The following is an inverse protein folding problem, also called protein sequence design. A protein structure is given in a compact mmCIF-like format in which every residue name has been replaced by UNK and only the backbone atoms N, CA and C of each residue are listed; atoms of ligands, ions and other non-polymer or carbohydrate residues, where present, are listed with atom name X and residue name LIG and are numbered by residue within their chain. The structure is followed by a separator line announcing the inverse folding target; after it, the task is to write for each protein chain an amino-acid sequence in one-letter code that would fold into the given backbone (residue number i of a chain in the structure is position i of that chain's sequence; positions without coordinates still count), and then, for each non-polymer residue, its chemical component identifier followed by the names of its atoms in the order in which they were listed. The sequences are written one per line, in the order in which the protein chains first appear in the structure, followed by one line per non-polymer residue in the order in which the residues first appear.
data_IF_665287505740
#
_entry.id   IF_665287505740
#
_cell.length_a   1.000
_cell.length_b   1.000
_cell.length_c   1.000
_cell.angle_alpha   90.00
_cell.angle_beta   90.00
_cell.angle_gamma   90.00
#
_symmetry.space_group_name_H-M   'P 1'
#
loop_
_entity.id
_entity.type
_entity.pdbx_description
1 polymer ?
#
# COMPACT_ATOMS: atom_id res chain seq x y z
N UNK A 1 0.02 14.55 4.12
CA UNK A 1 0.45 15.09 3.64
C UNK A 1 -1.15 15.08 2.43
N UNK A 2 -0.80 16.16 1.10
CA UNK A 2 -2.45 16.26 0.69
C UNK A 2 -1.85 15.90 -1.28
N UNK A 3 -2.32 14.96 -1.07
CA UNK A 3 -2.26 14.94 -3.24
C UNK A 3 -2.68 14.87 -3.59
N UNK A 4 -3.06 15.87 -4.76
CA UNK A 4 -3.71 15.84 -6.06
C UNK A 4 -3.18 15.28 -6.94
N UNK A 5 -3.42 14.48 -7.62
CA UNK A 5 -3.12 13.11 -8.76
C UNK A 5 -2.67 14.19 -9.78
N UNK A 6 -2.48 14.59 -10.66
CA UNK A 6 -2.12 14.87 -12.30
C UNK A 6 -2.37 13.75 -13.30
N UNK A 7 -2.72 12.87 -12.88
CA UNK A 7 -3.21 11.72 -13.68
C UNK A 7 -4.63 11.60 -13.95
N UNK A 8 -5.36 12.00 -15.25
CA UNK A 8 -6.70 11.47 -15.85
C UNK A 8 -7.03 9.81 -15.63
N UNK A 9 -7.78 9.49 -14.83
CA UNK A 9 -8.82 10.17 -14.22
C UNK A 9 -8.70 10.45 -13.05
N UNK A 10 -7.22 10.04 -12.28
CA UNK A 10 -7.80 10.30 -10.60
C UNK A 10 -6.91 12.64 -10.29
N UNK A 11 -7.66 12.98 -11.63
CA UNK A 11 -7.22 14.18 -11.50
C UNK A 11 -8.70 15.13 -10.50
N UNK A 12 -9.28 13.91 -10.10
CA UNK A 12 -10.81 14.64 -9.38
C UNK A 12 -10.43 13.97 -8.37
N UNK A 13 -9.44 13.32 -7.90
CA UNK A 13 -9.67 12.41 -6.73
C UNK A 13 -8.52 13.53 -5.31
N UNK A 14 -8.80 13.94 -4.46
CA UNK A 14 -8.36 14.26 -3.65
C UNK A 14 -7.40 13.24 -2.28
N UNK A 15 -6.26 12.89 -1.97
CA UNK A 15 -5.97 12.52 -0.53
C UNK A 15 -5.20 12.93 0.07
N UNK A 16 -5.66 12.22 1.38
CA UNK A 16 -4.48 12.37 2.59
C UNK A 16 -4.44 11.23 2.90
N UNK A 17 -2.62 10.92 3.42
CA UNK A 17 -2.60 10.04 3.99
C UNK A 17 -1.71 10.67 5.57
N UNK A 18 -2.43 9.95 6.79
CA UNK A 18 -1.09 10.30 8.06
C UNK A 18 -0.76 9.74 8.75
N UNK A 19 0.63 9.39 8.82
CA UNK A 19 0.99 8.59 10.37
C UNK A 19 0.15 9.01 11.13
N UNK A 20 -0.51 7.92 12.44
CA UNK A 20 -0.97 8.68 13.47
C UNK A 20 -0.99 7.27 14.47
N UNK A 21 -1.49 8.01 15.92
CA UNK A 21 -1.29 7.29 17.01
C UNK A 21 -2.85 6.62 17.18
N UNK A 22 -3.35 5.43 17.70
CA UNK A 22 -4.77 4.94 17.47
C UNK A 22 -4.73 4.86 18.74
N UNK A 23 -5.54 4.96 19.59
CA UNK A 23 -6.48 4.64 21.22
C UNK A 23 -7.55 4.37 21.16
N UNK A 24 -8.09 3.41 21.85
CA UNK A 24 -9.09 3.41 22.14
C UNK A 24 -9.51 1.37 22.86
N UNK A 25 -10.89 1.01 22.17
CA UNK A 25 -11.25 -0.12 22.66
C UNK A 25 -12.01 -0.78 20.68
N UNK A 26 -11.73 -2.12 20.87
CA UNK A 26 -12.79 -2.76 19.60
C UNK A 26 -13.06 -4.08 20.05
N UNK A 27 -14.29 -3.91 20.42
CA UNK A 27 -15.46 -5.17 20.81
C UNK A 27 -15.37 -6.00 19.78
N UNK A 28 -15.49 -7.21 19.66
CA UNK A 28 -15.57 -8.49 18.44
C UNK A 28 -16.08 -9.46 19.05
N UNK A 29 -17.36 -9.97 18.66
CA UNK A 29 -18.23 -10.99 19.74
C UNK A 29 -18.09 -11.16 20.91
N UNK A 30 -18.04 -10.00 21.82
CA UNK A 30 -18.27 -9.86 23.13
C UNK A 30 -16.74 -9.58 23.74
N UNK A 31 -15.78 -10.32 22.85
CA UNK A 31 -14.35 -9.63 23.61
C UNK A 31 -14.04 -7.96 23.13
N UNK A 32 -13.13 -7.41 24.27
CA UNK A 32 -12.51 -6.29 23.83
C UNK A 32 -11.22 -6.21 24.50
N UNK A 33 -10.89 -5.67 23.16
CA UNK A 33 -9.59 -5.44 23.31
C UNK A 33 -8.87 -4.38 23.44
N UNK A 34 -7.94 -3.66 23.72
CA UNK A 34 -7.53 -2.37 24.37
C UNK A 34 -6.03 -2.43 23.07
N UNK A 35 -6.71 -1.04 22.73
CA UNK A 35 -5.96 -0.74 21.51
C UNK A 35 -5.02 0.34 21.95
N UNK A 36 -3.59 0.48 21.60
CA UNK A 36 -2.80 1.72 22.02
C UNK A 36 -1.40 1.56 20.97
N UNK A 37 -1.95 1.80 19.72
CA UNK A 37 -0.70 1.58 18.85
C UNK A 37 -0.77 2.50 17.58
N UNK A 38 0.63 2.32 16.84
CA UNK A 38 0.96 3.53 15.25
C UNK A 38 -0.29 2.91 14.70
N UNK A 39 -0.88 3.64 13.48
CA UNK A 39 -1.35 3.78 12.60
C UNK A 39 -1.51 4.38 11.20
N UNK A 40 -2.21 3.77 10.49
CA UNK A 40 -2.41 4.92 8.89
C UNK A 40 -3.53 5.59 8.90
N UNK A 41 -4.40 7.17 8.67
CA UNK A 41 -5.39 7.07 8.38
C UNK A 41 -4.78 7.55 6.79
N UNK A 42 -6.09 6.80 5.90
CA UNK A 42 -6.55 7.16 4.21
C UNK A 42 -7.78 7.71 4.32
N UNK A 43 -7.70 9.00 3.75
CA UNK A 43 -8.82 9.64 3.15
C UNK A 43 -8.81 10.09 1.91
N UNK A 44 -9.61 9.74 1.18
CA UNK A 44 -9.75 9.85 -0.21
C UNK A 44 -11.36 10.26 -0.81
N UNK A 45 -11.18 11.08 -1.66
CA UNK A 45 -13.01 10.66 -1.99
C UNK A 45 -12.36 12.05 -3.72
N UNK A 46 -14.01 11.73 -4.56
CA UNK A 46 -13.96 11.87 -5.72
C UNK A 46 -13.88 10.82 -6.92
N UNK A 47 -14.15 11.18 -8.07
CA UNK A 47 -14.37 9.80 -8.90
C UNK A 47 -13.33 9.04 -9.51
N UNK A 48 -13.07 7.68 -9.81
CA UNK A 48 -12.04 6.94 -9.50
C UNK A 48 -12.65 5.97 -10.94
N UNK A 49 -11.63 5.50 -11.55
CA UNK A 49 -11.66 3.99 -12.30
C UNK A 49 -10.89 3.33 -11.77
N UNK A 50 -11.78 2.24 -11.27
CA UNK A 50 -10.64 1.56 -10.05
C UNK A 50 -10.05 -0.03 -11.26
N UNK A 51 -10.97 0.21 -12.61
CA UNK A 51 -10.38 -0.93 -13.68
C UNK A 51 -9.58 -0.79 -14.59
N UNK A 52 -9.14 0.93 -14.64
CA UNK A 52 -7.98 1.17 -15.42
C UNK A 52 -6.54 0.48 -15.70
N UNK A 53 -5.67 0.37 -14.37
CA UNK A 53 -4.63 0.59 -14.46
C UNK A 53 -4.09 -0.71 -12.93
N UNK A 54 -3.15 -0.95 -12.80
CA UNK A 54 -2.67 -1.56 -11.83
C UNK A 54 -2.17 -0.50 -10.28
N UNK A 55 -1.81 -0.41 -9.52
CA UNK A 55 -1.40 -0.21 -8.34
C UNK A 55 -0.81 -0.46 -6.96
N UNK A 56 -0.25 -0.67 -6.47
CA UNK A 56 0.05 -0.85 -5.07
C UNK A 56 -0.23 0.64 -4.05
N UNK A 57 -0.37 0.03 -2.91
CA UNK A 57 -0.44 1.10 -1.77
C UNK A 57 0.12 0.27 -0.48
N UNK A 58 0.88 0.81 0.49
CA UNK A 58 1.82 0.68 1.42
C UNK A 58 1.71 1.59 2.49
N UNK A 59 2.14 1.08 3.57
CA UNK A 59 1.81 1.75 4.86
C UNK A 59 2.85 0.72 5.84
N UNK A 60 3.18 1.51 6.89
CA UNK A 60 3.64 0.86 7.56
C UNK A 60 4.63 1.26 9.15
N UNK A 61 4.58 0.58 10.03
CA UNK A 61 5.89 0.77 11.38
C UNK A 61 6.82 0.32 11.47
N UNK A 62 8.16 0.59 11.46
CA UNK A 62 9.21 -0.25 11.82
C UNK A 62 9.07 0.05 13.69
N UNK A 63 9.64 -0.90 14.00
CA UNK A 63 10.43 -1.14 15.55
C UNK A 63 11.00 0.03 16.25
N UNK A 64 11.78 0.66 15.58
CA UNK A 64 12.80 1.63 15.62
C UNK A 64 12.18 3.08 15.96
N UNK A 65 10.82 2.79 15.65
CA UNK A 65 10.03 4.27 15.16
C UNK A 65 9.90 4.69 14.15
N UNK A 66 10.47 4.16 13.44
CA UNK A 66 10.25 4.95 11.47
C UNK A 66 9.02 4.44 10.84
N UNK A 67 8.37 5.50 10.48
CA UNK A 67 7.35 5.20 9.50
C UNK A 67 6.77 5.07 8.24
N UNK A 68 6.23 4.68 7.44
CA UNK A 68 6.46 5.14 5.99
C UNK A 68 5.14 4.56 5.15
N UNK A 69 4.92 5.52 4.05
CA UNK A 69 3.79 5.27 3.11
C UNK A 69 4.14 5.69 2.01
N UNK A 70 3.75 4.83 1.18
CA UNK A 70 3.52 4.91 -0.07
C UNK A 70 2.03 4.46 -1.49
N UNK A 71 1.99 5.15 -2.70
CA UNK A 71 1.24 4.57 -3.55
C UNK A 71 1.90 4.86 -4.88
N UNK A 72 1.81 3.98 -5.53
CA UNK A 72 2.28 3.83 -6.89
C UNK A 72 1.80 3.40 -7.93
N UNK A 73 1.10 3.50 -9.22
CA UNK A 73 0.98 2.55 -10.59
C UNK A 73 2.62 1.27 -10.92
N UNK A 74 1.76 0.35 -11.15
CA UNK A 74 2.92 -0.80 -11.20
C UNK A 74 2.65 -1.39 -12.95
N UNK A 75 2.59 -0.24 -13.78
CA UNK A 75 2.41 -0.69 -15.04
C UNK A 75 4.09 -0.63 -15.40
N UNK A 76 4.15 -1.79 -16.54
CA UNK A 76 5.36 -2.21 -16.60
C UNK A 76 5.88 -0.79 -17.78
N UNK A 77 7.11 -0.10 -17.59
CA UNK A 77 7.95 0.94 -18.28
C UNK A 77 6.95 2.23 -18.17
N UNK A 78 6.21 2.45 -17.82
CA UNK A 78 5.22 3.48 -17.67
C UNK A 78 5.05 3.84 -16.12
N UNK A 79 5.33 4.92 -15.82
CA UNK A 79 4.73 5.24 -14.71
C UNK A 79 4.00 6.65 -14.55
N UNK A 80 2.53 6.17 -13.87
CA UNK A 80 1.99 7.53 -13.76
C UNK A 80 1.33 8.10 -12.91
N UNK A 81 1.86 7.68 -11.73
CA UNK A 81 2.00 8.11 -10.63
C UNK A 81 2.69 6.86 -9.12
N UNK A 82 3.68 7.91 -8.67
CA UNK A 82 4.81 7.51 -7.10
C UNK A 82 4.77 8.56 -6.68
N UNK A 83 3.93 8.55 -5.60
CA UNK A 83 4.25 9.33 -4.51
C UNK A 83 3.95 8.52 -3.00
N UNK A 84 5.10 9.06 -1.82
CA UNK A 84 5.02 8.47 -0.61
C UNK A 84 5.80 9.51 0.33
N UNK A 85 6.51 8.89 1.61
CA UNK A 85 7.09 9.98 2.50
C UNK A 85 7.59 8.97 3.39
N UNK A 86 8.71 8.96 4.39
CA UNK A 86 8.87 8.43 5.08
C UNK A 86 9.58 9.15 6.40
N UNK A 87 9.07 9.24 7.85
CA UNK A 87 9.38 9.59 8.93
C UNK A 87 10.18 8.91 9.80
N UNK A 88 11.34 9.49 10.39
CA UNK A 88 12.26 8.66 11.06
C UNK A 88 11.93 8.73 12.74
N UNK A 89 12.61 8.26 12.97
CA UNK A 89 12.22 8.11 14.90
C UNK A 89 12.38 9.48 15.80
N UNK A 90 13.00 9.89 15.03
CA UNK A 90 13.37 11.78 15.56
C UNK A 90 12.17 12.68 14.74
N UNK A 91 11.34 12.00 13.96
CA UNK A 91 10.17 12.80 13.66
C UNK A 91 10.68 13.28 12.57
N UNK A 92 12.09 13.48 11.66
CA UNK A 92 12.01 13.87 10.20
C UNK A 92 11.32 13.34 9.22
N UNK A 93 9.98 14.43 8.22
CA UNK A 93 9.90 13.28 7.50
C UNK A 93 10.54 13.93 6.75
N UNK A 94 10.28 12.57 5.53
CA UNK A 94 11.33 13.18 3.56
C UNK A 94 10.19 12.64 2.63
N UNK A 95 9.73 13.42 2.06
CA UNK A 95 9.26 12.96 0.39
C UNK A 95 9.93 11.99 -0.03
N UNK A 96 8.73 10.51 -1.08
CA UNK A 96 9.61 9.96 -1.72
C UNK A 96 8.73 9.89 -3.08
N UNK A 97 9.15 9.82 -4.13
CA UNK A 97 8.33 10.33 -5.63
C UNK A 97 9.40 9.47 -6.44
N UNK A 98 8.63 9.42 -7.42
CA UNK A 98 8.81 8.31 -8.80
C UNK A 98 9.92 7.64 -8.81
N UNK A 99 11.66 6.98 -8.81
CA UNK A 99 12.35 5.99 -8.69
C UNK A 99 12.53 6.18 -7.32
N UNK A 100 12.42 6.81 -6.75
CA UNK A 100 12.76 6.77 -5.09
C UNK A 100 11.42 5.20 -4.56
N UNK A 101 10.70 5.33 -4.92
CA UNK A 101 9.67 3.95 -4.60
C UNK A 101 9.39 2.68 -5.33
N UNK A 102 10.23 1.91 -4.73
CA UNK A 102 10.08 0.76 -6.00
C UNK A 102 9.20 -0.33 -5.13
N UNK A 103 8.66 -1.04 -5.80
CA UNK A 103 7.70 -2.36 -5.98
C UNK A 103 8.27 -3.82 -6.73
N UNK A 104 8.48 -4.51 -6.40
CA UNK A 104 9.96 -5.92 -6.84
C UNK A 104 9.66 -6.60 -6.25
N UNK A 105 9.74 -8.37 -7.20
CA UNK A 105 9.91 -9.54 -6.30
C UNK A 105 8.66 -9.89 -5.92
N UNK A 106 7.53 -9.21 -6.28
CA UNK A 106 5.97 -9.90 -6.20
C UNK A 106 5.84 -10.83 -6.45
N UNK A 107 5.80 -11.62 -5.39
CA UNK A 107 5.40 -13.68 -4.97
C UNK A 107 4.20 -13.57 -5.08
N UNK A 108 3.37 -14.09 -6.09
CA UNK A 108 1.64 -14.81 -5.89
C UNK A 108 1.75 -16.10 -5.40
N UNK A 109 0.73 -16.66 -4.88
CA UNK A 109 0.27 -18.26 -4.98
C UNK A 109 -0.63 -18.45 -5.86
N UNK A 110 -0.97 -19.58 -6.20
CA UNK A 110 -2.14 -20.26 -7.17
C UNK A 110 -3.36 -19.17 -7.37
N UNK A 111 -3.98 -18.72 -5.95
CA UNK A 111 -4.78 -18.08 -6.46
C UNK A 111 -4.52 -16.55 -6.66
N UNK A 112 -3.55 -15.86 -6.79
CA UNK A 112 -2.96 -14.85 -7.49
C UNK A 112 -2.54 -13.73 -5.70
N UNK A 113 -3.06 -14.36 -4.96
CA UNK A 113 -2.81 -13.49 -3.32
C UNK A 113 -0.89 -12.98 -3.41
N UNK A 114 -0.83 -12.08 -2.87
CA UNK A 114 0.82 -11.59 -2.34
C UNK A 114 0.94 -12.83 -1.07
N UNK A 115 1.83 -13.34 -1.88
CA UNK A 115 2.58 -14.01 -0.54
C UNK A 115 4.33 -13.29 0.20
N UNK A 116 4.85 -12.40 -1.04
CA UNK A 116 5.72 -11.74 -0.66
C UNK A 116 6.53 -10.70 -1.66
N UNK A 117 6.41 -9.19 -1.17
CA UNK A 117 7.52 -8.39 -2.23
C UNK A 117 8.47 -7.83 -1.87
N UNK A 118 9.85 -7.20 -2.51
CA UNK A 118 10.72 -5.95 -1.75
C UNK A 118 10.07 -4.84 -2.60
N UNK A 119 10.41 -4.10 -1.43
CA UNK A 119 9.64 -3.07 -1.19
C UNK A 119 11.03 -1.46 -1.33
N UNK A 120 10.65 -0.51 -1.30
CA UNK A 120 11.62 0.72 -1.29
C UNK A 120 10.91 2.21 -0.96
N UNK A 121 11.20 2.74 0.07
CA UNK A 121 10.09 4.10 -0.09
C UNK A 121 11.59 5.63 0.78
N UNK A 122 12.22 6.00 -0.59
CA UNK A 122 12.93 6.49 0.17
C UNK A 122 14.29 5.79 0.59
N UNK A 123 15.06 6.10 1.57
CA UNK A 123 15.92 5.39 2.20
C UNK A 123 15.60 3.95 2.99
N UNK A 124 14.16 3.35 3.31
CA UNK A 124 13.91 2.29 3.25
C UNK A 124 13.49 1.49 2.84
N UNK A 125 14.12 0.09 2.63
CA UNK A 125 14.14 -0.94 2.18
C UNK A 125 13.39 -2.15 3.31
N UNK A 126 12.51 -2.39 2.28
CA UNK A 126 11.62 -3.78 3.15
C UNK A 126 11.46 -5.04 2.36
N UNK A 127 11.47 -6.04 3.14
CA UNK A 127 10.18 -7.53 2.56
C UNK A 127 9.01 -7.24 2.95
N UNK A 128 7.60 -7.25 2.40
CA UNK A 128 6.63 -6.84 3.01
C UNK A 128 6.19 -8.90 2.68
N UNK A 129 5.89 -9.32 3.90
CA UNK A 129 5.21 -10.43 3.93
C UNK A 129 3.90 -10.67 4.57
N UNK A 130 2.54 -11.08 3.53
CA UNK A 130 1.50 -11.16 4.79
C UNK A 130 1.13 -11.84 5.27
N UNK A 131 0.46 -11.51 6.56
CA UNK A 131 0.07 -12.39 7.53
C UNK A 131 -1.00 -13.16 7.91
N UNK A 132 -1.98 -11.99 6.83
CA UNK A 132 -3.86 -12.19 6.60
C UNK A 132 -4.02 -11.66 5.62
N UNK A 133 -4.84 -12.16 4.64
CA UNK A 133 -5.31 -11.46 3.81
C UNK A 133 -7.03 -11.07 3.69
N UNK A 134 -7.47 -9.90 3.18
CA UNK A 134 -8.91 -9.29 3.38
C UNK A 134 -8.90 -8.82 1.76
N UNK A 135 -9.48 -9.62 1.06
CA UNK A 135 -9.01 -9.42 -0.55
C UNK A 135 -10.82 -9.23 -1.06
N UNK A 136 -11.04 -8.35 -1.88
CA UNK A 136 -11.94 -7.78 -2.73
C UNK A 136 -11.72 -7.91 -4.29
N UNK A 137 -13.29 -8.07 -4.53
CA UNK A 137 -13.23 -8.15 -5.88
C UNK A 137 -14.31 -6.90 -6.63
N UNK A 138 -13.54 -6.74 -7.23
CA UNK A 138 -14.29 -5.02 -7.60
C UNK A 138 -14.91 -5.83 -9.31
N UNK A 139 -16.41 -5.36 -9.01
CA UNK A 139 -16.99 -5.60 -10.37
C UNK A 139 -17.60 -4.21 -11.02
N UNK A 140 -17.54 -3.94 -12.27
CA UNK A 140 -17.81 -3.01 -12.59
C UNK A 140 -19.15 -3.05 -13.25
N UNK A 141 -20.28 -1.66 -13.21
CA UNK A 141 -21.54 -2.15 -14.02
C UNK A 141 -21.42 -2.32 -15.38
N UNK A 142 -20.36 -2.48 -16.17
CA UNK A 142 -19.84 -2.64 -17.25
C UNK A 142 -18.69 -4.30 -17.69
N UNK A 143 -19.09 -4.60 -16.24
CA UNK A 143 -18.97 -6.46 -16.01
C UNK A 143 -17.27 -6.01 -16.11
N UNK A 144 -16.50 -4.89 -16.05
CA UNK A 144 -14.94 -4.83 -16.16
C UNK A 144 -14.78 -5.80 -14.62
N UNK A 145 -13.92 -6.49 -14.25
CA UNK A 145 -13.04 -6.73 -13.12
C UNK A 145 -11.91 -6.73 -12.90
N UNK A 146 -11.91 -6.15 -11.65
CA UNK A 146 -10.17 -5.71 -10.46
C UNK A 146 -10.41 -6.64 -9.69
N UNK A 147 -9.31 -7.01 -9.10
CA UNK A 147 -8.75 -8.29 -8.11
C UNK A 147 -8.13 -7.10 -7.37
N UNK A 148 -7.94 -6.96 -6.36
CA UNK A 148 -7.93 -6.28 -5.00
C UNK A 148 -7.49 -6.85 -3.71
N UNK A 149 -6.26 -7.68 -4.02
CA UNK A 149 -5.35 -8.65 -2.88
C UNK A 149 -5.16 -7.29 -1.66
N UNK A 150 -5.61 -7.45 -0.75
CA UNK A 150 -5.08 -6.49 0.64
C UNK A 150 -4.37 -7.07 1.81
N UNK A 151 -3.54 -6.84 2.37
CA UNK A 151 -3.25 -7.40 3.88
C UNK A 151 -2.76 -6.81 4.70
N UNK A 152 -2.93 -7.25 5.42
CA UNK A 152 -1.94 -7.54 7.25
C UNK A 152 -0.81 -7.60 6.72
N UNK A 153 0.56 -7.37 6.74
CA UNK A 153 1.59 -7.69 6.55
C UNK A 153 2.79 -7.52 7.69
N UNK A 154 3.87 -8.55 7.54
CA UNK A 154 5.31 -8.58 8.44
C UNK A 154 6.24 -7.41 7.52
N UNK A 155 6.63 -6.68 7.90
CA UNK A 155 8.47 -5.95 7.23
C UNK A 155 9.16 -6.69 7.75
N UNK A 156 10.31 -6.43 7.07
CA UNK A 156 12.09 -6.35 7.43
C UNK A 156 12.38 -5.87 6.24
N UNK A 157 13.46 -5.38 6.91
CA UNK A 157 14.51 -4.85 6.57
C UNK A 157 15.61 -4.84 6.06
N UNK A 158 16.96 -4.97 5.05
CA UNK A 158 17.88 -6.03 5.07
C UNK A 158 18.79 -5.59 6.54
N UNK A 159 18.85 -4.47 7.46
CA UNK A 159 19.74 -4.20 8.57
C UNK A 159 18.31 -5.15 10.15
N UNK A 160 17.55 -6.06 9.50
CA UNK A 160 16.91 -6.89 10.53
C UNK A 160 16.33 -5.91 11.83
N UNK A 161 15.58 -4.19 11.20
CA UNK A 161 14.47 -4.06 12.11
C UNK A 161 13.05 -4.52 11.33
N UNK A 162 12.23 -4.75 12.38
CA UNK A 162 11.05 -4.93 11.76
C UNK A 162 9.84 -3.94 12.16
N UNK A 163 9.02 -4.49 11.51
CA UNK A 163 7.63 -3.74 11.29
C UNK A 163 6.09 -4.60 11.00
N UNK A 164 4.70 -3.53 10.98
CA UNK A 164 3.88 -4.12 10.75
C UNK A 164 3.10 -3.10 9.94
N UNK A 165 1.73 -3.49 9.05
CA UNK A 165 1.45 -2.77 8.52
C UNK A 165 0.35 -3.19 7.52
N UNK A 166 0.12 -2.54 6.26
CA UNK A 166 -1.08 -2.99 5.59
C UNK A 166 -0.57 -2.51 3.90
N UNK A 167 -0.91 -3.70 3.03
CA UNK A 167 -0.21 -3.09 1.66
C UNK A 167 -1.60 -3.89 0.72
N UNK A 168 -1.68 -3.29 -0.04
CA UNK A 168 -2.47 -3.40 -1.45
C UNK A 168 -2.36 -3.58 -2.84
N UNK A 169 -2.62 -4.10 -3.19
CA UNK A 169 -2.58 -4.12 -4.78
C UNK A 169 -3.91 -3.95 -5.16
N UNK A 170 -3.87 -3.32 -6.30
CA UNK A 170 -5.02 -3.48 -7.23
C UNK A 170 -4.45 -4.07 -8.72
N UNK A 171 -5.47 -4.73 -9.13
CA UNK A 171 -4.76 -5.71 -10.70
C UNK A 171 -6.36 -5.93 -11.06
N UNK A 172 -6.66 -5.00 -11.96
CA UNK A 172 -7.40 -5.04 -13.21
C UNK A 172 -7.60 -6.48 -14.09
N UNK A 173 -8.87 -6.46 -14.27
CA UNK A 173 -8.35 -7.99 -15.00
C UNK A 173 -7.39 -7.49 -16.41
N UNK A 174 -6.57 -9.06 -17.13
CA UNK A 174 -5.83 -8.89 -17.82
C UNK A 174 -4.27 -8.21 -17.37
N UNK A 175 -3.57 -7.76 -16.28
CA UNK A 175 -2.52 -7.26 -15.45
C UNK A 175 -1.44 -7.91 -15.00
N UNK A 176 -2.16 -9.23 -14.28
CA UNK A 176 -1.59 -10.42 -13.69
C UNK A 176 -0.73 -10.87 -14.58
N UNK A 177 -1.04 -11.00 -15.94
CA UNK A 177 0.37 -12.25 -16.74
C UNK A 177 1.41 -10.97 -17.30
N UNK A 178 1.08 -9.71 -17.05
CA UNK A 178 2.99 -8.78 -17.11
C UNK A 178 3.69 -8.62 -16.02
N UNK A 179 2.50 -8.63 -15.31
CA UNK A 179 3.87 -8.85 -13.47
C UNK A 179 4.66 -10.30 -13.51
N UNK A 180 4.32 -11.07 -14.25
CA UNK A 180 5.41 -12.24 -14.40
C UNK A 180 6.33 -12.28 -15.19
N UNK A 181 6.54 -10.89 -16.46
CA UNK A 181 7.12 -10.69 -17.34
C UNK A 181 8.30 -9.85 -17.31
N UNK A 182 8.14 -9.25 -16.02
CA UNK A 182 9.71 -8.21 -15.81
C UNK A 182 10.25 -8.72 -14.79
#
# INVERSE_FOLDING_TARGET
MLFRSPVFPYQMTTRYEITSHVTGTITIDGETTVVDCPGQRDHSWGVRDWWQFPWNWTAGHLDDGTSFHAARSIIPQLELFATGYTIAPDGTFAEAAGDEIVVAEVVTDPETLPVSSRQRIGEVEFTSRPVGHAPVLLVAPDGRVARFPRAMCRYETPDGRRGTGWTEYNWPEGWPDLLHRA
#
